data_IF_615277479692
#
_entry.id   IF_615277479692
#
_cell.length_a   1.000
_cell.length_b   1.000
_cell.length_c   1.000
_cell.angle_alpha   90.00
_cell.angle_beta   90.00
_cell.angle_gamma   90.00
#
_symmetry.space_group_name_H-M   'P 1'
#
loop_
_entity.id
_entity.type
_entity.pdbx_description
1 polymer ?
#
# COMPACT_ATOMS: atom_id res chain seq x y z
N UNK A 1 -22.22 -7.62 -12.70
CA UNK A 1 -21.25 -7.32 -13.47
C UNK A 1 -19.79 -6.84 -13.29
N UNK A 2 -19.78 -6.50 -11.56
CA UNK A 2 -18.99 -6.16 -10.63
C UNK A 2 -17.58 -7.59 -10.89
N UNK A 3 -18.70 -8.39 -10.18
CA UNK A 3 -18.11 -9.40 -10.01
C UNK A 3 -17.03 -10.07 -11.15
N UNK A 4 -17.31 -9.93 -12.68
CA UNK A 4 -16.29 -10.03 -13.80
C UNK A 4 -15.39 -9.18 -13.82
N UNK A 5 -15.94 -7.84 -13.61
CA UNK A 5 -14.67 -6.77 -13.38
C UNK A 5 -13.69 -7.11 -12.13
N UNK A 6 -14.18 -7.93 -11.18
CA UNK A 6 -12.68 -8.04 -10.18
C UNK A 6 -11.99 -9.67 -10.66
N UNK A 7 -12.74 -10.44 -11.37
CA UNK A 7 -12.29 -11.73 -11.86
C UNK A 7 -11.20 -11.19 -13.27
N UNK A 8 -11.57 -10.36 -13.75
CA UNK A 8 -10.47 -9.68 -14.80
C UNK A 8 -9.22 -9.06 -14.40
N UNK A 9 -9.64 -8.11 -13.04
CA UNK A 9 -8.51 -7.16 -12.59
C UNK A 9 -7.31 -8.38 -11.87
N UNK A 10 -8.02 -9.17 -11.19
CA UNK A 10 -7.20 -10.43 -10.90
C UNK A 10 -6.18 -10.72 -11.73
N UNK A 11 -6.51 -11.35 -12.73
CA UNK A 11 -6.04 -12.36 -13.95
C UNK A 11 -4.91 -11.15 -14.67
N UNK A 12 -5.60 -9.81 -14.59
CA UNK A 12 -4.63 -8.96 -14.88
C UNK A 12 -3.18 -8.59 -14.43
N UNK A 13 -3.39 -8.37 -12.85
CA UNK A 13 -2.45 -8.56 -11.65
C UNK A 13 -1.79 -9.63 -11.66
N UNK A 14 -1.98 -10.77 -11.85
CA UNK A 14 -1.10 -11.87 -11.74
C UNK A 14 -0.49 -12.17 -13.24
N UNK A 15 -0.68 -11.18 -14.17
CA UNK A 15 0.73 -10.93 -15.71
C UNK A 15 1.42 -10.04 -15.49
N UNK A 16 1.16 -9.05 -14.55
CA UNK A 16 1.60 -7.60 -14.31
C UNK A 16 2.75 -7.87 -12.98
N UNK A 17 3.06 -8.97 -12.37
CA UNK A 17 3.46 -8.84 -10.67
C UNK A 17 4.68 -8.39 -10.99
N UNK A 18 5.43 -8.21 -11.97
CA UNK A 18 7.13 -7.61 -11.99
C UNK A 18 6.39 -6.47 -12.02
N UNK A 19 5.26 -5.49 -12.56
CA UNK A 19 5.66 -4.37 -12.55
C UNK A 19 4.82 -3.73 -10.93
N UNK A 20 4.58 -4.66 -10.28
CA UNK A 20 3.99 -4.61 -9.38
C UNK A 20 4.59 -4.22 -7.56
N UNK A 21 6.14 -4.84 -8.38
CA UNK A 21 7.05 -5.14 -7.00
C UNK A 21 7.94 -3.83 -6.38
N UNK A 22 7.69 -2.72 -7.50
CA UNK A 22 8.01 -1.44 -6.76
C UNK A 22 7.15 -0.71 -5.80
N UNK A 23 5.76 -0.88 -6.16
CA UNK A 23 4.95 0.02 -4.86
C UNK A 23 4.60 -1.34 -3.58
N UNK A 24 4.89 -2.74 -4.03
CA UNK A 24 4.85 -3.60 -2.98
C UNK A 24 6.21 -3.58 -1.88
N UNK A 25 7.20 -3.12 -2.72
CA UNK A 25 8.77 -3.09 -1.84
C UNK A 25 7.93 -1.97 -0.91
N UNK A 26 7.88 -0.68 -1.39
CA UNK A 26 7.69 0.66 -0.98
C UNK A 26 6.60 0.85 0.11
N UNK A 27 5.64 0.23 -0.23
CA UNK A 27 4.19 0.20 0.72
C UNK A 27 5.10 -1.03 2.01
N UNK A 28 5.69 -1.52 1.39
CA UNK A 28 6.47 -2.89 3.02
C UNK A 28 7.41 -2.10 3.79
N UNK A 29 7.68 -1.17 2.94
CA UNK A 29 9.07 -0.49 3.57
C UNK A 29 8.19 0.53 5.14
N UNK A 30 6.96 1.13 4.05
CA UNK A 30 6.34 1.84 5.58
C UNK A 30 5.44 0.86 6.49
N UNK A 31 5.05 -0.59 6.34
CA UNK A 31 4.35 -0.88 6.95
C UNK A 31 5.38 -1.68 7.78
N UNK A 32 6.30 -2.15 7.67
CA UNK A 32 7.77 -2.78 8.57
C UNK A 32 8.49 -1.21 9.37
N UNK A 33 7.98 0.10 8.82
CA UNK A 33 8.35 1.14 9.84
C UNK A 33 7.07 0.76 10.98
N UNK A 34 6.12 1.53 10.63
CA UNK A 34 4.88 1.30 11.53
C UNK A 34 4.92 0.14 12.67
N UNK A 35 4.67 -1.13 12.24
CA UNK A 35 4.79 -2.48 13.25
C UNK A 35 5.88 -2.15 13.84
N UNK A 36 7.03 -2.17 13.25
CA UNK A 36 8.17 -1.74 14.30
C UNK A 36 8.36 -0.59 15.56
N UNK A 37 7.81 0.45 14.93
CA UNK A 37 7.28 1.25 16.52
C UNK A 37 6.37 1.05 17.22
N UNK A 38 5.37 0.53 16.58
CA UNK A 38 4.14 0.05 17.24
C UNK A 38 4.77 -0.97 18.11
N UNK A 39 5.62 -2.38 17.86
CA UNK A 39 6.45 -2.78 18.49
C UNK A 39 7.19 -2.44 19.94
N UNK A 40 7.80 -1.44 19.66
CA UNK A 40 9.04 -0.73 20.61
C UNK A 40 8.60 -0.09 21.41
N UNK A 41 7.21 0.47 21.02
CA UNK A 41 6.93 1.61 22.22
C UNK A 41 6.74 1.70 23.81
N UNK A 42 7.01 0.29 24.16
CA UNK A 42 7.07 0.37 25.62
C UNK A 42 9.04 1.02 25.79
N UNK A 43 9.52 0.53 24.92
CA UNK A 43 11.06 1.06 24.87
C UNK A 43 11.21 2.33 24.60
N UNK A 44 10.48 2.66 23.24
CA UNK A 44 10.42 3.91 22.74
C UNK A 44 10.21 5.25 24.48
N UNK A 45 9.08 4.50 24.69
CA UNK A 45 8.37 5.30 26.27
C UNK A 45 9.21 5.31 27.11
N UNK A 46 9.61 4.48 27.47
CA UNK A 46 10.53 4.04 28.52
C UNK A 46 12.38 5.06 28.94
N UNK A 47 12.55 4.95 27.76
CA UNK A 47 13.67 5.65 26.76
C UNK A 47 13.45 6.96 26.73
N UNK A 48 12.47 7.36 26.23
CA UNK A 48 11.87 9.00 26.08
C UNK A 48 11.68 9.61 27.33
N UNK A 49 11.24 9.10 28.90
CA UNK A 49 10.94 9.15 29.49
C UNK A 49 12.64 9.68 30.35
N UNK A 50 13.31 9.05 30.10
CA UNK A 50 14.50 9.44 30.41
C UNK A 50 15.37 10.50 29.89
N UNK A 51 15.09 10.87 29.24
CA UNK A 51 15.28 12.35 27.99
C UNK A 51 14.49 13.69 28.34
N UNK A 52 13.62 13.10 29.17
CA UNK A 52 12.61 14.90 29.76
C UNK A 52 11.59 15.46 28.66
N UNK A 53 11.53 14.27 27.48
CA UNK A 53 11.09 14.85 26.30
C UNK A 53 10.04 13.98 25.80
N UNK A 54 9.46 13.44 26.40
CA UNK A 54 8.60 11.94 26.12
C UNK A 54 7.63 11.71 25.33
N UNK A 55 7.34 13.10 25.30
CA UNK A 55 5.93 13.18 24.86
C UNK A 55 6.20 13.26 23.00
N UNK A 56 7.21 14.15 22.99
CA UNK A 56 7.87 14.82 22.12
C UNK A 56 8.20 13.71 20.97
N UNK A 57 8.55 13.10 21.26
CA UNK A 57 9.72 12.03 21.37
C UNK A 57 8.85 10.63 20.57
N UNK A 58 7.39 10.73 21.57
CA UNK A 58 6.65 9.08 20.98
C UNK A 58 6.05 9.86 19.69
N UNK A 59 5.28 10.99 20.07
CA UNK A 59 4.80 11.98 18.41
C UNK A 59 5.36 12.01 17.27
N UNK A 60 6.74 12.28 17.61
CA UNK A 60 7.27 12.35 16.57
C UNK A 60 7.77 10.95 15.55
N UNK A 61 8.16 9.64 16.28
CA UNK A 61 8.75 8.69 16.10
C UNK A 61 7.29 7.99 15.14
N UNK A 62 5.97 8.42 15.99
CA UNK A 62 4.50 7.98 15.28
C UNK A 62 4.51 8.97 13.99
N UNK A 63 4.61 10.32 13.18
CA UNK A 63 4.46 11.08 13.06
C UNK A 63 5.23 10.25 11.29
N UNK A 64 6.57 9.83 12.32
CA UNK A 64 7.79 9.57 11.08
C UNK A 64 6.80 8.10 10.26
N UNK A 65 6.88 7.50 11.39
CA UNK A 65 6.31 6.15 10.88
C UNK A 65 4.90 5.91 9.94
N UNK A 66 4.08 7.10 10.10
CA UNK A 66 2.83 6.99 9.24
C UNK A 66 3.13 7.99 8.22
N UNK A 67 3.96 9.07 8.12
CA UNK A 67 4.50 9.33 6.53
C UNK A 67 5.10 8.65 5.99
N UNK A 68 5.99 7.59 6.04
CA UNK A 68 6.89 6.83 5.43
C UNK A 68 5.69 5.80 4.66
N UNK A 69 4.99 5.20 5.41
CA UNK A 69 3.50 4.67 4.95
C UNK A 69 3.13 5.34 4.01
N UNK A 70 2.89 6.82 3.96
CA UNK A 70 1.97 7.47 3.48
C UNK A 70 2.80 7.69 2.02
N UNK A 71 4.11 7.79 2.11
CA UNK A 71 4.94 8.02 0.59
C UNK A 71 4.90 6.35 0.00
N UNK A 72 5.08 5.28 0.52
CA UNK A 72 4.73 4.13 -0.11
C UNK A 72 2.98 4.03 -0.90
N UNK A 73 1.67 4.84 -0.60
CA UNK A 73 0.95 5.00 -0.92
C UNK A 73 0.85 5.58 -2.02
N UNK A 74 1.44 7.21 -1.90
CA UNK A 74 1.43 7.63 -3.17
C UNK A 74 2.60 7.37 -4.69
N UNK A 75 3.35 6.44 -4.24
CA UNK A 75 3.83 5.40 -5.21
C UNK A 75 2.64 4.26 -5.73
N UNK A 76 1.81 4.06 -5.43
CA UNK A 76 0.98 3.16 -5.41
C UNK A 76 0.14 4.03 -6.65
N UNK A 77 -0.31 4.96 -6.28
CA UNK A 77 -1.15 5.60 -7.13
C UNK A 77 -0.07 6.01 -8.37
N UNK A 78 1.45 6.23 -8.35
CA UNK A 78 1.87 6.37 -9.91
C UNK A 78 2.05 5.34 -10.54
N UNK A 79 2.17 3.87 -9.90
CA UNK A 79 2.39 2.97 -10.45
C UNK A 79 0.97 2.69 -11.43
N UNK A 80 -0.07 2.31 -10.71
CA UNK A 80 -1.62 2.79 -11.00
C UNK A 80 -1.61 3.10 -12.68
N UNK A 81 -1.25 4.70 -12.27
CA UNK A 81 -1.69 6.02 -13.47
C UNK A 81 -0.27 5.57 -14.80
N UNK A 82 0.72 4.46 -14.36
CA UNK A 82 1.78 4.01 -15.35
C UNK A 82 0.84 2.88 -15.56
N UNK A 83 0.37 2.29 -15.21
CA UNK A 83 0.11 1.22 -15.64
C UNK A 83 -1.22 1.04 -16.38
N UNK A 84 -1.86 2.30 -16.30
CA UNK A 84 -3.23 2.68 -16.85
C UNK A 84 -2.96 3.48 -18.37
N UNK A 85 -1.47 4.04 -18.92
CA UNK A 85 -0.77 4.39 -19.98
C UNK A 85 -0.76 3.21 -20.42
N UNK A 86 -0.05 2.51 -20.10
CA UNK A 86 0.34 1.27 -21.35
C UNK A 86 -0.76 0.66 -21.52
N UNK A 87 -2.04 0.69 -21.17
CA UNK A 87 -3.40 0.15 -21.53
C UNK A 87 -4.27 0.87 -21.87
N UNK A 88 -3.99 2.07 -22.48
CA UNK A 88 -5.12 2.83 -23.37
C UNK A 88 -5.69 2.47 -24.01
N UNK A 89 -5.12 1.56 -25.16
CA UNK A 89 -5.94 0.88 -26.45
C UNK A 89 -7.15 0.03 -25.50
N UNK A 90 -6.85 -1.10 -24.89
CA UNK A 90 -7.63 -1.65 -24.36
C UNK A 90 -8.83 -1.52 -23.74
N UNK A 91 -8.28 -0.36 -22.77
CA UNK A 91 -9.59 0.73 -22.26
C UNK A 91 -10.43 1.19 -23.11
N UNK A 92 -9.57 1.32 -24.34
CA UNK A 92 -10.50 1.70 -25.74
C UNK A 92 -11.42 1.36 -26.26
N UNK A 93 -11.28 -0.09 -26.15
CA UNK A 93 -12.05 -1.22 -26.54
C UNK A 93 -12.94 -1.57 -25.89
N UNK A 94 -12.88 -1.79 -24.21
CA UNK A 94 -13.40 -2.13 -23.19
C UNK A 94 -14.99 -0.87 -23.56
N UNK A 95 -14.25 0.81 -23.61
CA UNK A 95 -15.50 1.79 -24.15
C UNK A 95 -16.20 1.51 -24.69
N UNK A 96 -15.53 1.49 -25.93
CA UNK A 96 -16.51 0.95 -27.21
C UNK A 96 -17.34 -0.24 -27.64
N UNK A 97 -17.51 -0.67 -26.77
CA UNK A 97 -18.21 -1.94 -26.86
C UNK A 97 -19.45 -1.72 -25.68
N UNK A 98 -19.39 -0.83 -25.12
CA UNK A 98 -20.17 -0.32 -24.09
C UNK A 98 -20.28 -0.58 -22.89
N UNK A 99 -19.20 -0.97 -22.24
CA UNK A 99 -19.02 -1.69 -20.82
C UNK A 99 -19.02 -0.29 -20.15
N UNK A 100 -19.79 -0.45 -18.96
CA UNK A 100 -20.06 0.61 -17.87
C UNK A 100 -19.00 0.84 -17.10
N UNK A 101 -18.46 2.31 -16.74
CA UNK A 101 -17.40 2.32 -16.09
C UNK A 101 -17.01 2.15 -14.88
N UNK A 102 -17.81 1.60 -14.15
CA UNK A 102 -18.14 1.07 -12.55
C UNK A 102 -17.27 -0.51 -12.74
N UNK A 103 -16.94 -1.64 -13.47
CA UNK A 103 -16.81 -2.26 -13.59
C UNK A 103 -15.37 -2.30 -14.25
N UNK A 104 -15.18 -1.25 -14.85
CA UNK A 104 -13.88 -0.94 -15.07
C UNK A 104 -13.08 -0.64 -14.33
N UNK A 105 -13.26 0.42 -13.53
CA UNK A 105 -13.40 1.30 -12.67
C UNK A 105 -12.32 -0.26 -11.15
N UNK A 106 -13.42 -0.76 -11.04
CA UNK A 106 -12.97 -1.85 -10.16
C UNK A 106 -12.06 -3.23 -10.27
N UNK A 107 -12.09 -3.66 -11.97
CA UNK A 107 -10.78 -4.26 -12.23
C UNK A 107 -9.65 -3.53 -12.11
N UNK A 108 -9.50 -1.98 -12.75
CA UNK A 108 -8.40 -1.30 -12.73
C UNK A 108 -7.74 -0.82 -11.05
N UNK A 109 -8.84 -1.03 -10.09
CA UNK A 109 -8.49 -1.07 -8.84
C UNK A 109 -7.97 -2.18 -7.67
N UNK A 110 -8.20 -3.42 -8.37
CA UNK A 110 -7.87 -4.64 -7.61
C UNK A 110 -6.11 -4.68 -7.71
N UNK A 111 -5.46 -4.34 -9.01
CA UNK A 111 -3.88 -3.76 -8.85
C UNK A 111 -3.44 -3.18 -7.76
N UNK A 112 -3.72 -2.14 -7.31
CA UNK A 112 -3.44 -1.30 -6.10
C UNK A 112 -3.86 -2.19 -5.45
N UNK A 113 -4.72 -2.02 -4.94
CA UNK A 113 -5.04 -3.14 -3.36
C UNK A 113 -4.30 -4.52 -3.65
N UNK A 114 -4.22 -5.05 -3.90
CA UNK A 114 -3.20 -6.74 -4.05
C UNK A 114 -1.97 -6.10 -4.17
N UNK A 115 -1.32 -4.99 -4.40
CA UNK A 115 0.08 -4.56 -4.26
C UNK A 115 0.45 -3.88 -2.55
N UNK A 116 -1.10 -3.02 -2.24
CA UNK A 116 -0.82 -3.14 -0.62
C UNK A 116 -0.88 -3.96 0.22
N UNK A 117 -1.67 -5.15 -0.36
CA UNK A 117 -2.03 -5.98 0.46
C UNK A 117 -0.86 -7.31 0.67
N UNK A 118 -0.17 -7.33 -0.24
CA UNK A 118 1.13 -7.76 -0.52
C UNK A 118 2.42 -7.17 0.12
N UNK A 119 2.66 -5.70 -0.19
CA UNK A 119 3.19 -4.80 0.80
C UNK A 119 3.33 -4.80 2.16
N UNK A 120 2.14 -4.53 2.34
CA UNK A 120 1.70 -4.93 3.96
C UNK A 120 2.29 -6.18 4.90
N UNK A 121 1.72 -6.93 4.12
CA UNK A 121 1.91 -8.22 4.86
C UNK A 121 3.54 -8.54 4.85
N UNK A 122 4.34 -8.52 3.68
CA UNK A 122 5.95 -8.91 3.58
C UNK A 122 6.45 -8.03 4.94
N UNK A 123 5.93 -5.91 4.56
CA UNK A 123 6.51 -5.09 6.03
C UNK A 123 6.18 -5.63 7.27
N UNK A 124 5.27 -6.17 7.67
CA UNK A 124 4.53 -7.07 8.62
C UNK A 124 5.64 -7.93 8.71
N UNK A 125 5.78 -9.03 7.73
CA UNK A 125 6.57 -10.16 8.62
C UNK A 125 7.93 -9.81 8.70
N UNK A 126 8.31 -8.95 7.83
CA UNK A 126 9.72 -8.04 7.57
C UNK A 126 10.18 -7.78 9.72
N UNK A 127 8.87 -6.99 9.66
CA UNK A 127 8.91 -6.47 11.22
C UNK A 127 8.86 -7.13 11.93
N UNK A 128 8.01 -8.25 12.17
CA UNK A 128 8.04 -8.94 13.01
C UNK A 128 9.07 -9.99 13.36
N UNK A 129 9.95 -10.52 12.11
CA UNK A 129 11.35 -11.27 11.86
C UNK A 129 12.35 -10.38 12.63
N UNK A 130 12.43 -9.19 12.44
CA UNK A 130 13.29 -8.22 12.61
C UNK A 130 13.30 -8.08 14.26
N UNK A 131 11.64 -7.92 15.12
CA UNK A 131 11.50 -7.95 16.41
C UNK A 131 12.11 -9.41 17.23
N UNK A 132 12.06 -10.10 16.99
CA UNK A 132 12.49 -11.95 17.24
C UNK A 132 14.17 -11.45 17.39
N UNK A 133 14.53 -11.10 16.18
CA UNK A 133 16.18 -11.36 16.29
C UNK A 133 16.53 -10.27 17.17
N UNK A 134 15.94 -8.97 17.02
CA UNK A 134 16.48 -7.80 17.97
C UNK A 134 16.22 -8.54 19.96
N UNK A 135 15.43 -9.05 19.57
CA UNK A 135 15.03 -9.59 21.08
C UNK A 135 15.91 -10.82 21.55
N UNK A 136 16.32 -11.85 20.39
CA UNK A 136 17.28 -12.42 20.91
C UNK A 136 18.64 -12.19 21.20
N UNK A 137 19.04 -10.85 20.42
CA UNK A 137 20.18 -10.46 20.51
C UNK A 137 20.53 -9.38 21.59
N UNK A 138 19.26 -8.90 22.61
CA UNK A 138 19.22 -8.47 23.92
C UNK A 138 19.30 -7.08 23.72
N UNK A 139 19.20 -6.71 22.12
CA UNK A 139 19.17 -4.91 22.37
C UNK A 139 18.08 -4.69 22.12
N UNK A 140 17.49 -5.05 23.18
CA UNK A 140 16.01 -4.64 23.58
C UNK A 140 15.55 -4.72 24.81
N UNK A 141 16.81 -4.03 25.51
CA UNK A 141 16.48 -3.55 27.28
C UNK A 141 15.23 -4.41 27.63
N UNK A 142 14.33 -3.48 27.30
CA UNK A 142 12.78 -3.18 27.57
C UNK A 142 11.83 -4.40 27.10
N UNK A 143 12.40 -5.00 26.26
CA UNK A 143 11.27 -6.34 25.64
C UNK A 143 10.69 -5.51 24.28
N UNK A 144 9.58 -6.17 23.94
CA UNK A 144 9.21 -5.95 22.32
C UNK A 144 8.09 -6.04 23.15
N UNK A 145 7.08 -5.17 23.05
CA UNK A 145 5.55 -5.15 22.95
C UNK A 145 4.81 -6.12 21.62
N UNK A 146 4.04 -6.65 22.51
CA UNK A 146 3.58 -8.22 21.54
C UNK A 146 2.09 -7.36 20.78
N UNK A 147 1.41 -6.97 22.13
CA UNK A 147 0.27 -5.62 21.81
C UNK A 147 0.63 -4.71 20.77
N UNK A 148 1.42 -4.06 21.06
CA UNK A 148 1.61 -2.97 20.13
C UNK A 148 1.97 -3.61 18.47
N UNK A 149 3.09 -4.78 18.76
CA UNK A 149 3.19 -5.43 17.51
C UNK A 149 2.22 -5.79 17.16
N UNK A 150 1.30 -6.60 16.96
CA UNK A 150 -0.64 -6.51 16.64
C UNK A 150 -0.79 -5.48 16.03
N UNK A 151 -1.51 -4.40 16.60
CA UNK A 151 -1.39 -3.02 16.64
C UNK A 151 -1.03 -2.62 15.36
N UNK A 152 0.31 -2.81 15.10
CA UNK A 152 0.94 -2.11 14.43
C UNK A 152 0.71 -3.15 12.76
N UNK A 153 0.17 -4.27 13.27
CA UNK A 153 0.02 -5.01 12.03
C UNK A 153 -0.75 -4.71 11.16
N UNK A 154 -2.05 -4.59 12.37
CA UNK A 154 -3.57 -4.21 11.75
C UNK A 154 -3.75 -2.85 11.24
N UNK A 155 -3.04 -1.93 11.72
CA UNK A 155 -2.87 -0.18 11.02
C UNK A 155 -1.83 -0.29 9.70
N UNK A 156 -1.23 -0.99 9.50
CA UNK A 156 -0.37 -1.43 8.62
C UNK A 156 -1.40 -1.77 7.82
N UNK A 157 -1.90 -3.11 8.15
CA UNK A 157 -2.53 -3.89 7.13
C UNK A 157 -3.55 -2.75 6.35
N UNK A 158 -5.15 -2.18 7.63
CA UNK A 158 -6.01 -0.90 7.25
C UNK A 158 -5.54 0.26 6.42
N UNK A 159 -4.68 0.55 7.08
CA UNK A 159 -4.12 2.01 6.52
C UNK A 159 -3.54 2.00 5.14
N UNK A 160 -2.88 0.72 4.42
CA UNK A 160 -2.51 0.68 3.09
C UNK A 160 -3.41 0.38 2.12
N UNK A 161 -4.47 -0.90 2.62
CA UNK A 161 -5.42 -0.87 1.69
C UNK A 161 -6.76 0.95 1.45
N UNK A 162 -6.88 0.98 2.45
CA UNK A 162 -7.81 2.51 2.59
C UNK A 162 -6.93 3.60 1.75
N UNK A 163 -5.82 3.41 1.61
CA UNK A 163 -5.18 4.79 1.31
C UNK A 163 -4.74 4.12 -0.14
N UNK A 164 -4.72 3.35 -0.34
CA UNK A 164 -4.00 2.59 -1.78
C UNK A 164 -5.66 2.68 -2.85
N UNK A 165 -6.60 2.66 -2.04
CA UNK A 165 -8.31 2.68 -2.85
C UNK A 165 -7.95 4.33 -2.77
N UNK A 166 -8.19 4.78 -1.94
CA UNK A 166 -7.90 6.02 -1.69
C UNK A 166 -7.40 6.74 -2.87
N UNK A 167 -6.18 6.45 -2.65
CA UNK A 167 -5.12 7.76 -4.17
C UNK A 167 -5.27 6.97 -5.95
N UNK A 168 -5.98 5.52 -5.61
CA UNK A 168 -5.98 5.14 -7.21
C UNK A 168 -7.15 5.35 -7.37
N UNK A 169 -8.35 5.60 -6.45
CA UNK A 169 -10.08 6.06 -7.33
C UNK A 169 -9.71 7.28 -8.63
N UNK A 170 -9.18 8.23 -7.94
CA UNK A 170 -8.88 9.38 -8.86
C UNK A 170 -7.99 8.85 -10.42
N UNK A 171 -7.18 8.21 -10.67
CA UNK A 171 -6.85 7.75 -11.86
C UNK A 171 -7.38 6.41 -12.27
N UNK A 172 -8.21 5.89 -11.84
CA UNK A 172 -8.66 5.07 -12.43
C UNK A 172 -10.01 5.30 -12.68
N UNK A 173 -10.72 5.89 -12.78
CA UNK A 173 -12.06 6.95 -13.04
C UNK A 173 -12.10 7.61 -14.04
N UNK A 174 -10.71 8.36 -13.98
CA UNK A 174 -10.55 9.34 -15.08
C UNK A 174 -9.86 8.03 -16.37
N UNK A 175 -9.45 6.92 -16.26
CA UNK A 175 -9.11 6.10 -17.24
C UNK A 175 -10.62 6.02 -18.20
N UNK A 176 -11.28 5.02 -16.88
CA UNK A 176 -12.64 4.50 -17.25
C UNK A 176 -13.84 5.68 -18.04
N UNK A 177 -13.24 6.81 -17.69
CA UNK A 177 -14.03 8.24 -18.46
C UNK A 177 -13.64 8.82 -19.63
N UNK A 178 -12.39 7.82 -20.25
CA UNK A 178 -11.94 8.28 -21.44
C UNK A 178 -12.75 8.03 -22.67
N UNK A 179 -13.08 9.33 -23.62
CA UNK A 179 -13.35 8.63 -25.22
C UNK A 179 -12.85 7.58 -25.89
N UNK A 180 -13.72 6.23 -26.26
CA UNK A 180 -12.97 5.87 -27.25
C UNK A 180 -12.16 6.32 -28.14
N UNK A 181 -12.32 7.50 -29.02
CA UNK A 181 -11.88 7.74 -30.24
C UNK A 181 -10.52 8.53 -29.73
N UNK A 182 -10.55 8.95 -28.94
CA UNK A 182 -8.95 9.32 -28.11
C UNK A 182 -8.29 8.19 -27.75
N UNK A 183 -8.77 6.80 -27.06
CA UNK A 183 -8.19 6.14 -26.88
C UNK A 183 -7.11 4.94 -28.06
N UNK A 184 -7.77 5.15 -28.95
CA UNK A 184 -7.59 4.85 -30.44
C UNK A 184 -6.63 5.22 -31.48
N UNK A 185 -6.36 6.31 -31.47
CA UNK A 185 -5.62 7.34 -32.11
C UNK A 185 -4.29 7.97 -31.26
N UNK A 186 -4.60 7.72 -30.08
CA UNK A 186 -3.16 8.24 -29.10
C UNK A 186 -2.18 7.06 -29.38
N UNK A 187 -2.17 5.85 -29.94
CA UNK A 187 -1.37 4.92 -29.79
C UNK A 187 -0.17 5.25 -31.35
N UNK A 188 0.66 6.06 -30.98
CA UNK A 188 1.39 6.55 -32.30
C UNK A 188 3.16 7.05 -31.89
#
# INVERSE_FOLDING_TARGET
MISKGLGYGWLSARRRISEMVLPIVTTATGAFLVVLVFGMSAGISAQSATLGHAEEINRAVILIAVTVLLVGVVEVAVATTRTIAHRTRELGVLSANGIPRGPVVAALLVEPVVAAVLGALAGAALAAGTAVVLAAVGLVGTGISYGGLLAGVLIAIVVSILAAVATSIVPTWNAASRPPIRSLTAGG
#
